data_IF_266899564215
#
_entry.id   IF_266899564215
#
_cell.length_a   1.000
_cell.length_b   1.000
_cell.length_c   1.000
_cell.angle_alpha   90.00
_cell.angle_beta   90.00
_cell.angle_gamma   90.00
#
_symmetry.space_group_name_H-M   'P 1'
#
loop_
_entity.id
_entity.type
_entity.pdbx_description
1 polymer ?
#
# COMPACT_ATOMS: atom_id res chain seq x y z
N UNK A 1 -12.02 -33.53 -6.30
CA UNK A 1 -13.08 -32.60 -6.77
C UNK A 1 -12.48 -31.10 -7.02
N UNK A 2 -12.74 -30.36 -7.59
CA UNK A 2 -11.77 -28.76 -7.76
C UNK A 2 -13.25 -27.89 -7.79
N UNK A 3 -12.98 -27.06 -6.60
CA UNK A 3 -13.74 -25.61 -6.46
C UNK A 3 -13.06 -24.40 -6.77
N UNK A 4 -13.63 -23.56 -7.72
CA UNK A 4 -13.14 -22.52 -7.86
C UNK A 4 -13.86 -21.61 -7.41
N UNK A 5 -13.60 -20.48 -7.22
CA UNK A 5 -14.25 -19.44 -6.81
C UNK A 5 -14.01 -18.05 -7.88
N UNK A 6 -14.92 -17.33 -8.61
CA UNK A 6 -14.84 -15.97 -9.17
C UNK A 6 -15.29 -15.09 -8.30
N UNK A 7 -14.61 -14.24 -7.82
CA UNK A 7 -14.67 -12.80 -7.44
C UNK A 7 -14.61 -11.45 -7.90
N UNK A 8 -15.11 -10.85 -7.69
CA UNK A 8 -14.81 -9.37 -8.32
C UNK A 8 -15.58 -8.40 -7.59
N UNK A 9 -15.29 -6.73 -7.37
CA UNK A 9 -16.60 -6.20 -7.30
C UNK A 9 -17.27 -5.34 -8.52
N UNK A 10 -18.29 -5.13 -8.07
CA UNK A 10 -19.25 -4.62 -9.09
C UNK A 10 -18.94 -3.45 -9.89
N UNK A 11 -18.03 -2.57 -8.97
CA UNK A 11 -16.96 -0.97 -9.84
C UNK A 11 -15.89 -1.36 -10.38
N UNK A 12 -15.44 -2.70 -10.57
CA UNK A 12 -13.77 -3.16 -10.94
C UNK A 12 -14.11 -3.82 -11.76
N UNK A 13 -13.44 -3.63 -12.89
CA UNK A 13 -13.28 -4.59 -14.46
C UNK A 13 -12.33 -5.37 -13.70
N UNK A 14 -11.95 -5.88 -12.70
CA UNK A 14 -10.53 -7.29 -12.49
C UNK A 14 -12.17 -8.08 -12.03
N UNK A 15 -11.14 -8.93 -12.15
CA UNK A 15 -11.84 -10.55 -11.74
C UNK A 15 -11.03 -11.57 -11.01
N UNK A 16 -10.98 -12.11 -9.78
CA UNK A 16 -9.99 -13.08 -9.80
C UNK A 16 -11.25 -14.36 -9.44
N UNK A 17 -10.09 -15.33 -9.99
CA UNK A 17 -10.35 -16.82 -9.90
C UNK A 17 -9.59 -17.03 -8.66
N UNK A 18 -10.12 -17.74 -7.63
CA UNK A 18 -9.11 -18.77 -6.68
C UNK A 18 -9.38 -20.09 -6.50
N UNK A 19 -8.83 -20.63 -6.48
CA UNK A 19 -9.17 -22.29 -5.94
C UNK A 19 -9.75 -22.08 -4.31
N UNK A 20 -10.60 -22.71 -4.50
CA UNK A 20 -11.04 -22.80 -2.60
C UNK A 20 -10.71 -24.51 -2.60
N UNK A 21 -10.84 -25.36 -2.89
CA UNK A 21 -10.69 -26.81 -3.03
C UNK A 21 -10.32 -27.30 -4.34
N UNK A 22 -9.15 -27.91 -3.93
CA UNK A 22 -8.42 -28.43 -4.95
C UNK A 22 -7.83 -30.15 -4.96
N UNK A 23 -8.12 -31.30 -5.21
CA UNK A 23 -7.62 -32.53 -4.93
C UNK A 23 -6.35 -32.90 -5.39
N UNK A 24 -6.06 -32.27 -6.81
CA UNK A 24 -4.86 -32.61 -7.44
C UNK A 24 -4.05 -31.71 -7.63
N UNK A 25 -3.70 -30.34 -6.82
CA UNK A 25 -2.81 -29.14 -6.28
C UNK A 25 -3.00 -28.56 -5.58
N UNK A 26 -2.34 -27.38 -5.79
CA UNK A 26 -2.38 -26.50 -4.82
C UNK A 26 -3.58 -25.56 -4.76
N UNK A 27 -4.36 -24.54 -3.50
CA UNK A 27 -5.37 -23.97 -4.20
C UNK A 27 -5.10 -22.50 -3.65
N UNK A 28 -3.67 -22.63 -3.63
CA UNK A 28 -3.33 -20.79 -3.64
C UNK A 28 -2.96 -20.30 -4.39
N UNK A 29 -2.94 -20.55 -5.90
CA UNK A 29 -3.05 -19.87 -6.74
C UNK A 29 -3.99 -18.56 -7.27
N UNK A 30 -3.59 -17.57 -7.66
CA UNK A 30 -4.92 -16.20 -7.94
C UNK A 30 -4.90 -16.03 -9.83
N UNK A 31 -5.57 -16.16 -10.14
CA UNK A 31 -6.22 -16.22 -11.26
C UNK A 31 -6.47 -14.71 -11.72
N UNK A 32 -5.92 -13.64 -12.64
CA UNK A 32 -6.37 -12.39 -12.50
C UNK A 32 -7.31 -11.67 -13.98
N UNK A 33 -7.86 -11.64 -13.55
CA UNK A 33 -8.79 -11.80 -15.31
C UNK A 33 -9.61 -10.07 -15.78
N UNK A 34 -9.64 -9.34 -16.52
CA UNK A 34 -10.38 -8.46 -17.01
C UNK A 34 -10.99 -8.14 -17.08
N UNK A 35 -12.31 -8.05 -17.29
CA UNK A 35 -13.69 -7.51 -18.00
C UNK A 35 -13.49 -6.83 -19.18
N UNK A 36 -13.68 -6.82 -20.18
CA UNK A 36 -13.81 -6.09 -21.10
C UNK A 36 -14.99 -5.84 -22.05
N UNK A 37 -15.09 -5.31 -22.62
CA UNK A 37 -16.67 -5.32 -24.08
C UNK A 37 -16.21 -6.24 -24.73
N UNK A 38 -14.98 -7.25 -25.19
CA UNK A 38 -14.58 -8.06 -26.07
C UNK A 38 -14.57 -9.13 -25.08
N UNK A 39 -15.33 -9.44 -23.84
CA UNK A 39 -14.94 -10.52 -22.87
C UNK A 39 -14.18 -10.48 -21.72
N UNK A 40 -13.76 -11.61 -21.44
CA UNK A 40 -12.64 -11.72 -20.08
C UNK A 40 -11.44 -12.05 -20.98
N UNK A 41 -10.22 -11.26 -20.46
CA UNK A 41 -8.69 -11.08 -20.89
C UNK A 41 -8.09 -11.44 -19.60
N UNK A 42 -6.72 -12.84 -19.50
CA UNK A 42 -5.79 -12.62 -18.50
C UNK A 42 -5.19 -11.50 -18.25
N UNK A 43 -5.26 -11.23 -17.19
CA UNK A 43 -3.74 -9.98 -16.65
C UNK A 43 -2.46 -10.91 -15.84
N UNK A 44 -2.06 -10.81 -16.44
CA UNK A 44 -0.97 -12.13 -15.72
C UNK A 44 -0.19 -11.14 -14.80
N UNK A 45 -0.17 -10.11 -14.75
CA UNK A 45 0.61 -8.47 -13.57
C UNK A 45 -0.70 -7.62 -13.67
N UNK A 46 -1.89 -7.93 -12.42
CA UNK A 46 -2.44 -7.14 -12.33
C UNK A 46 -2.17 -5.93 -11.40
N UNK A 47 -0.79 -6.06 -10.68
CA UNK A 47 -0.05 -4.92 -10.33
C UNK A 47 -0.09 -3.36 -11.47
N UNK A 48 -0.06 -3.60 -12.33
CA UNK A 48 -0.43 -2.10 -13.64
C UNK A 48 -1.70 -1.40 -13.71
N UNK A 49 -2.70 -2.27 -12.95
CA UNK A 49 -3.75 -1.81 -13.09
C UNK A 49 -3.92 -0.83 -11.16
N UNK A 50 -3.41 -0.96 -10.42
CA UNK A 50 -3.19 -0.80 -8.95
C UNK A 50 -1.67 0.70 -9.09
N UNK A 51 -1.16 1.13 -10.22
CA UNK A 51 -0.47 1.90 -9.85
C UNK A 51 -0.89 3.28 -11.28
N UNK A 52 -0.80 4.44 -10.32
CA UNK A 52 -1.44 5.25 -11.47
C UNK A 52 -0.15 5.96 -11.90
N UNK A 53 1.13 5.60 -11.93
CA UNK A 53 2.20 6.18 -12.17
C UNK A 53 3.52 5.55 -12.94
N UNK A 54 4.14 5.20 -13.52
CA UNK A 54 5.32 4.39 -13.97
C UNK A 54 6.65 4.91 -13.99
N UNK A 55 6.65 6.71 -14.22
CA UNK A 55 7.66 7.21 -13.79
C UNK A 55 8.24 8.30 -12.80
N UNK A 56 7.26 9.07 -12.60
CA UNK A 56 7.45 9.71 -11.24
C UNK A 56 6.41 9.74 -10.04
N UNK A 57 6.63 9.37 -8.98
CA UNK A 57 5.46 9.42 -8.00
C UNK A 57 5.32 10.86 -7.69
N UNK A 58 3.82 11.05 -7.78
CA UNK A 58 3.12 12.36 -7.12
C UNK A 58 3.61 12.61 -5.63
N UNK A 59 3.44 13.61 -5.52
CA UNK A 59 3.12 13.92 -4.17
C UNK A 59 1.51 13.50 -3.51
N UNK A 60 2.08 13.22 -2.15
CA UNK A 60 0.92 12.23 -1.51
C UNK A 60 0.39 10.89 -2.24
N UNK A 61 1.48 10.38 -2.88
CA UNK A 61 1.32 9.01 -3.18
C UNK A 61 2.50 8.05 -2.57
N UNK A 62 1.99 6.68 -2.06
CA UNK A 62 3.09 5.80 -1.49
C UNK A 62 2.92 3.96 -2.21
N UNK A 63 3.84 3.70 -2.70
CA UNK A 63 3.29 2.14 -2.85
C UNK A 63 3.80 0.96 -2.18
N UNK A 64 2.82 0.31 -2.16
CA UNK A 64 2.77 -0.70 -1.39
C UNK A 64 2.67 -2.13 -1.64
N UNK A 65 2.73 -3.04 -0.97
CA UNK A 65 2.63 -4.79 -1.16
C UNK A 65 1.78 -5.05 -0.71
N UNK A 66 0.63 -5.40 -0.90
CA UNK A 66 -0.24 -6.20 -0.26
C UNK A 66 -0.13 -7.58 -0.16
N UNK A 67 -0.97 -8.25 0.30
CA UNK A 67 -0.66 -9.75 0.09
C UNK A 67 -2.87 -10.17 -0.30
N UNK A 68 -2.70 -10.86 -1.57
CA UNK A 68 -4.00 -11.09 -1.36
C UNK A 68 -4.04 -12.48 -1.70
N UNK A 69 -4.57 -13.24 -0.61
CA UNK A 69 -4.23 -14.92 -0.20
C UNK A 69 -2.59 -14.75 -0.33
N UNK A 70 -1.78 -15.81 -0.85
CA UNK A 70 -0.87 -15.98 -0.66
C UNK A 70 -0.11 -15.62 -1.42
N UNK A 71 -0.52 -14.61 -2.43
CA UNK A 71 -0.21 -13.39 -3.88
C UNK A 71 0.10 -12.30 -3.23
N UNK A 72 1.33 -11.92 -3.63
CA UNK A 72 1.67 -10.10 -3.04
C UNK A 72 1.11 -9.39 -4.32
N UNK A 73 0.84 -8.63 -4.15
CA UNK A 73 0.48 -7.49 -5.51
C UNK A 73 0.67 -6.06 -4.90
N UNK A 74 1.39 -5.43 -5.82
CA UNK A 74 1.77 -3.84 -5.97
C UNK A 74 0.59 -2.86 -5.76
N UNK A 75 0.37 -2.43 -4.58
CA UNK A 75 -0.66 -1.53 -4.55
C UNK A 75 -0.46 -0.04 -4.73
N UNK A 76 -1.04 1.33 -5.14
CA UNK A 76 -0.71 2.61 -4.89
C UNK A 76 -2.00 3.55 -3.57
N UNK A 77 -1.10 3.89 -2.80
CA UNK A 77 -1.90 4.46 -2.02
C UNK A 77 -2.02 5.96 -2.08
N UNK A 78 -3.27 6.42 -2.15
CA UNK A 78 -3.04 8.09 -2.13
C UNK A 78 -3.83 9.02 -1.01
N UNK A 79 -3.04 9.94 -0.47
CA UNK A 79 -3.55 10.63 0.30
C UNK A 79 -3.23 12.34 -0.12
N UNK A 80 -4.76 12.99 0.31
CA UNK A 80 -4.57 14.27 0.02
C UNK A 80 -4.88 14.98 0.96
N UNK A 81 -4.58 15.87 1.89
CA UNK A 81 -4.86 17.23 2.62
C UNK A 81 -5.03 18.19 2.05
N UNK A 82 -5.69 19.01 2.14
CA UNK A 82 -6.35 20.55 2.09
C UNK A 82 -6.96 21.16 3.20
N UNK A 83 -6.84 22.19 3.52
CA UNK A 83 -7.64 23.37 3.92
C UNK A 83 -8.92 23.14 4.13
N UNK A 84 -9.57 22.80 4.47
CA UNK A 84 -10.91 22.38 5.48
C UNK A 84 -11.97 23.27 4.72
N UNK A 85 -12.83 23.41 3.64
CA UNK A 85 -14.02 24.26 3.74
C UNK A 85 -14.67 24.60 5.07
N UNK A 86 -15.14 23.83 5.91
CA UNK A 86 -15.90 23.90 6.97
C UNK A 86 -14.92 23.77 8.54
N UNK A 87 -15.39 24.01 9.43
CA UNK A 87 -14.40 24.29 10.61
C UNK A 87 -14.10 22.73 11.30
N UNK A 88 -14.83 21.72 10.67
CA UNK A 88 -14.68 20.47 11.13
C UNK A 88 -14.61 19.56 9.86
N UNK A 89 -12.75 19.29 10.03
CA UNK A 89 -12.02 18.54 9.11
C UNK A 89 -13.05 17.43 9.11
N UNK A 90 -12.41 16.80 7.87
CA UNK A 90 -12.80 15.24 7.11
C UNK A 90 -11.87 14.28 6.93
N UNK A 91 -12.59 13.36 7.44
CA UNK A 91 -11.83 12.20 6.77
C UNK A 91 -12.25 11.06 5.70
N UNK A 92 -12.06 10.86 4.88
CA UNK A 92 -12.27 10.05 3.30
C UNK A 92 -11.66 8.89 3.63
N UNK A 93 -12.13 7.70 3.32
CA UNK A 93 -10.96 6.52 2.91
C UNK A 93 -11.93 5.76 1.85
N UNK A 94 -11.03 5.26 0.89
CA UNK A 94 -11.78 4.24 -0.07
C UNK A 94 -10.41 3.25 -0.22
N UNK A 95 -11.16 2.16 -0.20
CA UNK A 95 -10.00 1.10 -0.69
C UNK A 95 -9.55 0.49 0.61
N UNK A 96 -8.94 1.21 1.74
CA UNK A 96 -9.11 0.89 3.33
C UNK A 96 -9.64 0.86 4.30
N UNK A 97 -9.09 0.19 5.51
CA UNK A 97 -10.07 0.16 6.11
C UNK A 97 -10.28 1.54 7.20
N UNK A 98 -11.32 1.48 7.16
CA UNK A 98 -11.91 2.89 7.73
C UNK A 98 -11.67 3.20 8.53
N UNK A 99 -11.24 2.75 9.84
CA UNK A 99 -11.42 2.52 11.11
C UNK A 99 -9.67 2.61 11.63
N UNK A 100 -8.54 1.93 10.87
CA UNK A 100 -7.19 1.99 10.68
C UNK A 100 -6.77 3.37 10.32
N UNK A 101 -7.30 3.60 8.68
CA UNK A 101 -6.74 4.99 8.59
C UNK A 101 -6.75 5.86 9.56
N UNK A 102 -7.78 6.57 10.07
CA UNK A 102 -7.92 7.48 10.71
C UNK A 102 -7.29 7.26 12.21
N UNK A 103 -6.74 5.65 12.90
CA UNK A 103 -5.72 5.73 13.59
C UNK A 103 -4.32 6.16 13.18
N UNK A 104 -4.11 5.42 12.36
CA UNK A 104 -2.54 5.91 11.60
C UNK A 104 -2.71 7.17 11.19
N UNK A 105 -3.11 8.10 11.33
CA UNK A 105 -3.13 9.75 10.87
C UNK A 105 -3.29 10.27 12.45
N UNK A 106 -3.67 10.00 13.42
CA UNK A 106 -3.73 10.34 14.85
C UNK A 106 -2.43 10.05 15.24
N UNK A 107 -1.28 8.80 14.88
CA UNK A 107 -0.37 8.45 15.07
C UNK A 107 0.70 9.47 14.93
N UNK A 108 0.63 9.81 13.23
CA UNK A 108 1.32 10.63 12.35
C UNK A 108 0.70 12.17 13.33
N UNK A 109 0.16 12.58 13.67
CA UNK A 109 0.31 13.94 14.64
C UNK A 109 0.64 13.41 16.01
N UNK A 110 0.09 12.66 16.86
CA UNK A 110 0.35 12.60 18.26
C UNK A 110 2.32 12.61 18.28
N UNK A 111 2.59 11.49 17.48
CA UNK A 111 4.40 10.95 17.66
C UNK A 111 5.52 11.75 16.50
N UNK A 112 4.67 12.38 15.63
CA UNK A 112 6.12 12.82 14.75
C UNK A 112 5.40 14.85 14.45
N UNK A 113 4.67 15.30 15.31
CA UNK A 113 4.15 16.63 15.15
C UNK A 113 3.36 17.07 14.39
N UNK A 114 2.81 16.30 13.37
CA UNK A 114 2.31 16.56 11.91
C UNK A 114 1.15 17.32 11.78
N UNK A 115 0.85 17.96 11.34
CA UNK A 115 -0.79 19.03 11.74
C UNK A 115 -1.67 18.53 10.96
N UNK A 116 -2.26 17.42 11.24
CA UNK A 116 -3.61 16.92 9.97
C UNK A 116 -4.91 17.24 10.72
N UNK A 117 -4.96 17.58 12.06
CA UNK A 117 -6.46 17.78 12.90
C UNK A 117 -7.26 18.80 12.55
N UNK A 118 -6.47 19.94 11.56
CA UNK A 118 -7.01 20.95 11.56
C UNK A 118 -7.04 20.88 9.16
N UNK A 119 -6.84 20.05 9.18
CA UNK A 119 -6.77 19.40 7.38
C UNK A 119 -8.00 18.45 7.52
N UNK A 120 -8.42 18.61 5.81
CA UNK A 120 -9.31 17.62 5.49
C UNK A 120 -8.07 16.12 4.91
N UNK A 121 -8.99 15.45 5.24
CA UNK A 121 -7.39 14.83 4.83
C UNK A 121 -8.54 12.94 3.72
N UNK A 122 -8.17 12.72 2.47
CA UNK A 122 -8.07 11.99 1.59
C UNK A 122 -7.74 10.67 1.52
N UNK A 123 -7.86 9.39 1.75
CA UNK A 123 -6.63 8.65 1.80
C UNK A 123 -7.76 7.05 0.71
N UNK A 124 -7.08 6.58 -0.23
CA UNK A 124 -7.48 5.98 -1.34
C UNK A 124 -6.74 4.93 -2.03
N UNK A 125 -6.98 3.75 -2.02
CA UNK A 125 -6.31 2.92 -2.88
C UNK A 125 -6.61 3.39 -4.47
N UNK A 126 -5.55 2.84 -5.68
CA UNK A 126 -5.75 3.16 -6.60
C UNK A 126 -6.13 1.92 -7.91
N UNK A 127 -6.93 2.35 -8.44
CA UNK A 127 -7.75 1.12 -9.24
C UNK A 127 -8.62 0.33 -8.68
N UNK A 128 -9.26 0.98 -7.45
CA UNK A 128 -10.29 0.48 -6.63
C UNK A 128 -10.15 -0.92 -5.78
N UNK A 129 -8.55 -1.72 -5.68
CA UNK A 129 -8.39 -2.12 -4.53
C UNK A 129 -8.88 -2.35 -3.51
N UNK A 130 -8.94 -3.11 -3.08
CA UNK A 130 -9.91 -3.57 -1.62
C UNK A 130 -8.45 -3.43 -0.23
N UNK A 131 -7.82 -3.16 0.76
CA UNK A 131 -6.67 -3.66 1.16
C UNK A 131 -7.11 -3.51 2.69
N UNK A 132 -7.26 -4.08 3.43
CA UNK A 132 -7.96 -4.38 4.58
C UNK A 132 -6.81 -4.50 5.48
N UNK A 133 -5.48 -5.47 5.35
CA UNK A 133 -4.17 -5.68 6.07
C UNK A 133 -3.40 -4.59 6.85
N UNK A 134 -3.08 -4.69 7.79
CA UNK A 134 -2.04 -3.62 8.50
C UNK A 134 -1.05 -3.38 8.03
N UNK A 135 -0.24 -4.23 7.08
CA UNK A 135 0.79 -4.10 6.44
C UNK A 135 0.90 -2.45 5.46
N UNK A 136 -0.14 -1.83 5.15
CA UNK A 136 -0.61 -0.79 4.27
C UNK A 136 -0.42 0.63 5.24
N UNK A 137 -0.21 0.15 6.82
CA UNK A 137 -0.02 1.45 7.59
C UNK A 137 0.67 2.58 7.28
N UNK A 138 2.05 1.81 6.67
CA UNK A 138 3.00 2.89 6.98
C UNK A 138 3.08 3.86 5.54
N UNK A 139 2.45 3.44 4.71
CA UNK A 139 2.21 3.65 3.15
C UNK A 139 1.23 4.59 3.24
N UNK A 140 0.04 4.42 3.71
CA UNK A 140 -0.67 5.37 4.46
C UNK A 140 -0.04 6.56 4.56
N UNK A 141 0.42 6.18 6.15
CA UNK A 141 1.21 7.69 7.00
C UNK A 141 2.05 8.26 6.25
N UNK A 142 3.08 7.67 5.09
CA UNK A 142 4.32 8.48 4.33
C UNK A 142 3.05 9.23 3.17
N UNK A 143 2.11 8.57 2.38
CA UNK A 143 1.58 9.30 1.21
C UNK A 143 0.70 10.64 2.43
N UNK A 144 0.55 10.41 3.04
CA UNK A 144 -0.08 11.53 3.75
C UNK A 144 0.39 12.35 4.39
N UNK A 145 1.79 12.29 4.70
CA UNK A 145 2.97 13.17 4.80
C UNK A 145 3.41 13.74 3.47
N UNK A 146 3.61 12.86 2.69
CA UNK A 146 3.67 13.36 1.27
C UNK A 146 2.91 14.81 1.08
N UNK A 147 2.02 14.35 1.10
CA UNK A 147 0.28 15.31 0.72
C UNK A 147 0.63 17.00 1.57
N UNK A 148 1.07 16.49 2.78
CA UNK A 148 1.47 17.78 3.85
C UNK A 148 2.41 18.63 3.74
N UNK A 149 3.33 17.99 2.99
CA UNK A 149 4.59 19.09 2.43
C UNK A 149 5.30 18.89 1.52
N UNK A 150 4.02 18.49 -0.04
CA UNK A 150 4.00 18.74 -0.70
C UNK A 150 5.45 18.18 -1.78
N UNK A 151 5.83 16.82 -1.11
CA UNK A 151 7.03 16.25 -1.14
C UNK A 151 7.07 14.50 -1.56
N UNK A 152 7.30 14.33 -2.75
CA UNK A 152 7.02 12.85 -2.92
C UNK A 152 8.20 12.03 -2.28
N UNK A 153 7.61 10.68 -2.37
CA UNK A 153 8.79 9.82 -2.01
C UNK A 153 9.84 9.53 -2.79
N UNK A 154 10.88 8.98 -2.43
CA UNK A 154 11.99 8.33 -3.17
C UNK A 154 11.14 7.44 -4.50
N UNK A 155 12.18 7.77 -5.54
CA UNK A 155 11.32 6.87 -6.94
C UNK A 155 11.33 5.88 -6.83
N UNK A 156 10.69 4.73 -7.61
CA UNK A 156 10.36 3.27 -7.19
C UNK A 156 11.10 2.60 -5.69
N UNK A 157 10.54 3.42 -4.55
CA UNK A 157 10.61 3.07 -3.09
C UNK A 157 8.99 2.07 -2.89
N UNK A 158 9.36 1.18 -2.68
CA UNK A 158 7.95 0.48 -1.83
C UNK A 158 8.06 0.74 -0.19
N UNK A 159 6.82 0.95 0.41
CA UNK A 159 6.75 1.01 1.88
C UNK A 159 5.81 -0.10 2.19
N UNK A 160 6.31 -0.70 3.26
CA UNK A 160 5.28 -1.99 3.96
C UNK A 160 5.52 -2.21 5.52
N UNK A 161 4.60 -1.60 6.35
CA UNK A 161 4.72 -2.00 7.76
C UNK A 161 3.69 -1.69 8.53
N UNK A 162 3.51 -2.18 9.72
CA UNK A 162 2.36 -1.43 11.10
C UNK A 162 2.73 -0.84 11.36
N UNK A 163 1.24 0.41 11.64
CA UNK A 163 2.39 1.63 12.77
C UNK A 163 1.09 1.03 13.90
N UNK A 164 2.23 0.98 14.97
CA UNK A 164 1.11 0.79 16.23
C UNK A 164 0.91 2.12 16.83
N UNK A 165 0.38 2.23 18.32
CA UNK A 165 -0.21 4.05 18.93
C UNK A 165 0.80 4.55 19.12
N UNK A 166 2.25 3.62 19.68
CA UNK A 166 3.48 4.44 20.30
C UNK A 166 3.83 4.65 19.05
N UNK A 167 3.96 4.52 17.94
CA UNK A 167 4.41 5.30 16.68
C UNK A 167 5.61 4.12 16.41
N UNK A 168 5.42 3.11 17.20
CA UNK A 168 6.22 1.76 16.58
C UNK A 168 6.25 1.41 15.25
N UNK A 169 7.31 1.17 14.55
CA UNK A 169 6.70 -0.05 13.36
C UNK A 169 6.93 -1.41 13.13
N UNK A 170 5.96 -2.28 13.58
CA UNK A 170 5.79 -3.79 13.51
C UNK A 170 6.00 -4.60 12.64
N UNK A 171 6.70 -5.60 12.48
CA UNK A 171 6.62 -6.58 11.50
C UNK A 171 5.38 -6.97 10.92
N UNK A 172 5.46 -7.65 10.06
CA UNK A 172 4.25 -7.72 8.56
C UNK A 172 4.79 -9.46 8.24
N UNK A 173 2.90 -10.00 8.20
CA UNK A 173 3.64 -11.11 7.46
C UNK A 173 4.26 -11.55 5.84
N UNK A 174 4.68 -12.34 5.67
CA UNK A 174 5.54 -12.49 4.33
C UNK A 174 5.98 -11.15 3.65
N UNK A 175 7.04 -10.66 4.74
CA UNK A 175 7.60 -9.38 4.24
C UNK A 175 8.88 -9.67 3.04
N UNK A 176 9.70 -11.03 3.12
CA UNK A 176 10.22 -11.49 2.19
C UNK A 176 9.59 -11.88 1.13
N UNK A 177 8.55 -12.00 0.78
CA UNK A 177 7.72 -12.49 -0.73
C UNK A 177 7.26 -10.98 -1.39
N UNK A 178 6.84 -10.19 -0.49
CA UNK A 178 6.30 -9.22 -0.96
C UNK A 178 7.50 -8.20 -1.22
N UNK A 179 8.92 -8.43 -0.72
CA UNK A 179 9.70 -7.27 -1.00
C UNK A 179 10.58 -8.36 -2.74
N UNK A 180 10.47 -9.69 -2.72
CA UNK A 180 11.03 -10.33 -3.50
C UNK A 180 9.79 -9.92 -5.15
N UNK A 181 8.54 -9.40 -5.44
CA UNK A 181 7.49 -9.14 -5.68
C UNK A 181 7.85 -8.02 -6.21
N UNK A 182 7.92 -6.95 -5.11
CA UNK A 182 8.57 -5.33 -5.37
C UNK A 182 9.74 -5.39 -6.16
N UNK A 183 10.90 -6.52 -5.97
CA UNK A 183 12.45 -6.21 -6.78
C UNK A 183 11.72 -6.94 -8.63
N UNK A 184 11.23 -7.45 -8.65
CA UNK A 184 10.59 -8.37 -9.72
C UNK A 184 10.20 -7.28 -10.73
N UNK A 185 9.12 -6.44 -9.84
CA UNK A 185 8.25 -5.41 -10.86
C UNK A 185 9.11 -3.87 -11.10
N UNK A 186 10.33 -3.67 -11.02
CA UNK A 186 11.65 -3.12 -10.85
C UNK A 186 11.59 -2.05 -9.99
N UNK A 187 11.17 -2.34 -8.53
CA UNK A 187 11.36 -1.04 -7.40
C UNK A 187 12.76 -1.59 -7.17
N UNK A 188 13.56 -0.61 -6.74
CA UNK A 188 15.11 -0.55 -6.10
C UNK A 188 14.96 -0.42 -5.04
N UNK A 189 13.95 0.13 -4.13
CA UNK A 189 14.20 0.58 -2.30
C UNK A 189 12.75 0.13 -2.00
N UNK A 190 13.23 0.08 -0.55
CA UNK A 190 11.97 -0.70 -0.07
C UNK A 190 11.89 0.14 1.43
N UNK A 191 11.06 0.85 2.52
CA UNK A 191 11.03 1.06 4.03
C UNK A 191 10.12 0.33 4.47
N UNK A 192 11.04 -0.48 5.01
CA UNK A 192 9.97 -1.49 6.02
C UNK A 192 10.46 -1.61 7.52
N UNK A 193 9.73 -2.68 8.05
CA UNK A 193 9.84 -2.92 10.11
C UNK A 193 11.48 -3.32 9.85
N UNK A 194 11.90 -2.48 11.32
CA UNK A 194 13.70 -3.63 11.75
C UNK A 194 13.23 -4.86 12.25
N UNK A 195 14.27 -5.58 12.40
CA UNK A 195 14.31 -6.58 12.92
C UNK A 195 14.96 -7.75 12.12
N UNK A 196 14.49 -8.07 10.86
CA UNK A 196 14.81 -8.57 9.84
C UNK A 196 16.39 -8.58 9.06
N UNK A 197 16.54 -9.41 8.82
CA UNK A 197 17.88 -9.16 7.73
C UNK A 197 17.34 -9.42 6.42
N UNK A 198 16.93 -8.94 5.70
CA UNK A 198 16.46 -9.43 4.17
C UNK A 198 17.55 -8.95 3.23
N UNK A 199 17.61 -9.80 2.39
CA UNK A 199 18.57 -9.33 1.53
C UNK A 199 17.79 -9.95 0.07
N UNK A 200 17.93 -8.82 -0.87
CA UNK A 200 17.03 -9.08 -2.09
C UNK A 200 17.60 -8.15 -2.97
N UNK A 201 18.06 -9.30 -4.21
CA UNK A 201 18.83 -9.11 -5.12
C UNK A 201 18.29 -7.66 -5.87
N UNK A 202 18.67 -6.63 -6.15
CA UNK A 202 18.47 -5.20 -6.73
C UNK A 202 17.55 -4.13 -6.14
N UNK A 203 17.42 -4.66 -4.46
CA UNK A 203 16.48 -4.30 -3.51
C UNK A 203 17.38 -3.00 -2.65
N UNK A 204 17.65 -2.30 -2.49
CA UNK A 204 18.21 -1.62 -1.16
C UNK A 204 16.91 -1.69 -0.08
N UNK A 205 16.95 -1.95 1.33
CA UNK A 205 16.25 -2.18 2.36
C UNK A 205 16.75 -1.24 3.26
N UNK A 206 15.60 -0.02 3.43
CA UNK A 206 15.81 0.67 4.78
C UNK A 206 14.62 0.03 5.77
N UNK A 207 15.38 -0.43 6.60
CA UNK A 207 14.83 -0.71 8.21
C UNK A 207 14.48 0.37 8.62
N UNK A 208 13.08 0.52 9.45
CA UNK A 208 12.71 1.54 10.61
C UNK A 208 12.28 0.90 11.72
N UNK A 209 12.33 1.45 12.99
CA UNK A 209 11.74 1.05 14.09
C UNK A 209 10.29 2.22 14.33
N UNK A 210 10.52 3.06 13.97
CA UNK A 210 9.71 4.19 14.02
C UNK A 210 9.27 5.00 12.91
N UNK A 211 7.67 5.09 13.05
CA UNK A 211 6.93 6.29 12.02
C UNK A 211 7.82 7.66 11.96
N UNK A 212 8.77 7.89 13.46
CA UNK A 212 9.73 8.81 13.24
C UNK A 212 10.96 9.52 12.11
N UNK A 213 11.76 7.50 12.09
CA UNK A 213 12.79 7.29 11.52
C UNK A 213 12.41 7.14 9.92
N UNK A 214 10.91 6.73 10.10
CA UNK A 214 10.66 6.78 8.36
C UNK A 214 10.44 8.20 7.69
N UNK A 215 9.92 9.31 8.39
CA UNK A 215 10.20 10.44 7.98
C UNK A 215 11.15 10.64 7.52
N UNK A 216 12.70 10.86 8.97
CA UNK A 216 14.12 11.14 8.62
C UNK A 216 14.84 10.73 7.28
N UNK A 217 13.85 9.42 6.57
CA UNK A 217 14.90 9.14 5.02
C UNK A 217 14.35 10.26 4.43
N UNK A 218 12.22 10.15 4.23
CA UNK A 218 12.20 11.56 3.38
C UNK A 218 12.51 12.88 3.28
N UNK A 219 12.79 13.38 4.53
CA UNK A 219 13.30 14.63 4.93
C UNK A 219 15.09 14.84 4.48
N UNK A 220 15.47 13.70 4.48
CA UNK A 220 16.88 13.28 4.32
C UNK A 220 16.78 13.67 2.64
N UNK A 221 16.40 12.66 1.89
CA UNK A 221 16.45 12.67 0.29
C UNK A 221 15.95 14.62 -0.37
N UNK A 222 14.86 15.22 0.87
CA UNK A 222 14.61 16.53 -0.25
C UNK A 222 15.33 17.64 -0.03
N UNK A 223 16.31 17.43 0.74
CA UNK A 223 17.01 18.27 0.72
C UNK A 223 18.67 18.28 -0.37
#
# INVERSE_FOLDING_TARGET
DVVLNFEGDRQSSLRMLRGIKNRFGATDEVGCFEQTSAGIREVPDPSGLFLSHRGRTPDGSAVTVAMDGVRPILAEVQALTVDPVNKSPRRVVTGLDFNRVPMVLAVLQARCGERINDKDAYVATVGGVKITETATDLAVALATWSSLHDTPLPPKTVVVGEVGLAGEIRRVPNLGRRLQEAARMGYTGAIVPAGEQLRIDGLTVHPVSTLGEALSLLRADAG
#
